data_IF_641559412552
#
_entry.id   IF_641559412552
#
_cell.length_a   1.000
_cell.length_b   1.000
_cell.length_c   1.000
_cell.angle_alpha   90.00
_cell.angle_beta   90.00
_cell.angle_gamma   90.00
#
_symmetry.space_group_name_H-M   'P 1'
#
loop_
_entity.id
_entity.type
_entity.pdbx_description
1 polymer ?
#
# COMPACT_ATOMS: atom_id res chain seq x y z
N UNK A 1 24.62 8.84 -9.93
CA UNK A 1 24.09 8.18 -9.19
C UNK A 1 23.59 9.11 -7.80
N UNK A 2 22.41 9.92 -7.65
CA UNK A 2 22.39 10.68 -6.66
C UNK A 2 21.61 10.15 -5.28
N UNK A 3 22.13 9.46 -4.53
CA UNK A 3 22.32 8.64 -3.51
C UNK A 3 20.93 9.39 -2.57
N UNK A 4 19.85 7.77 -2.50
CA UNK A 4 19.02 8.39 -1.28
C UNK A 4 19.71 9.01 -0.08
N UNK A 5 19.20 9.84 0.43
CA UNK A 5 19.71 10.54 2.21
C UNK A 5 18.90 9.72 2.89
N UNK A 6 19.35 8.74 3.87
CA UNK A 6 18.85 8.59 5.09
C UNK A 6 18.81 9.66 5.90
N UNK A 7 17.30 9.45 6.45
CA UNK A 7 17.17 10.52 7.41
C UNK A 7 17.19 9.80 9.15
N UNK A 8 17.32 10.89 10.19
CA UNK A 8 17.67 11.19 11.18
C UNK A 8 16.17 11.58 12.07
N UNK A 9 16.17 11.42 12.95
CA UNK A 9 14.70 11.96 14.35
C UNK A 9 14.93 12.89 13.87
N UNK A 10 15.85 13.55 13.86
CA UNK A 10 16.00 15.08 14.32
C UNK A 10 16.16 15.92 12.77
N UNK A 11 16.06 15.07 11.63
CA UNK A 11 15.93 15.36 10.65
C UNK A 11 13.84 16.00 9.97
N UNK A 12 13.00 15.55 10.79
CA UNK A 12 11.94 15.12 10.28
C UNK A 12 11.15 16.76 10.93
N UNK A 13 11.85 17.47 10.40
CA UNK A 13 11.03 19.23 10.72
C UNK A 13 9.57 19.35 9.81
N UNK A 14 8.49 20.56 10.61
CA UNK A 14 7.63 20.55 9.78
C UNK A 14 7.56 20.63 8.15
N UNK A 15 8.68 21.17 7.78
CA UNK A 15 8.96 21.67 6.38
C UNK A 15 8.95 19.85 5.64
N UNK A 16 9.68 19.05 6.20
CA UNK A 16 10.23 17.93 5.72
C UNK A 16 8.47 16.71 5.52
N UNK A 17 7.80 16.94 7.55
CA UNK A 17 6.44 16.24 7.00
C UNK A 17 5.41 16.51 6.24
N UNK A 18 5.44 17.74 5.59
CA UNK A 18 5.02 18.31 4.53
C UNK A 18 4.93 17.45 3.58
N UNK A 19 5.96 17.29 3.06
CA UNK A 19 6.06 15.83 1.80
C UNK A 19 6.18 14.92 2.21
N UNK A 20 5.86 14.36 3.60
CA UNK A 20 5.36 12.98 4.12
C UNK A 20 4.39 12.47 2.66
N UNK A 21 4.60 10.84 2.07
CA UNK A 21 3.44 10.52 1.34
C UNK A 21 2.11 10.16 2.45
N UNK A 22 0.91 10.27 1.96
CA UNK A 22 -0.53 10.75 2.53
C UNK A 22 -0.21 9.03 3.10
N UNK A 23 -1.10 9.16 4.57
CA UNK A 23 -1.29 7.34 5.36
C UNK A 23 0.17 6.98 5.12
N UNK A 24 1.45 7.32 4.76
CA UNK A 24 2.41 6.02 5.38
C UNK A 24 2.85 5.92 6.31
N UNK A 25 3.43 5.66 7.70
CA UNK A 25 3.94 5.26 8.56
C UNK A 25 4.67 6.59 9.45
N UNK A 26 4.11 6.52 10.81
CA UNK A 26 4.87 7.88 11.49
C UNK A 26 6.30 7.75 11.15
N UNK A 27 7.08 8.39 10.54
CA UNK A 27 8.58 8.57 11.30
C UNK A 27 8.97 8.03 13.05
N UNK A 28 8.11 8.53 13.62
CA UNK A 28 8.78 8.22 15.19
C UNK A 28 8.40 6.63 15.47
N UNK A 29 7.27 6.67 15.18
CA UNK A 29 6.62 4.79 14.90
C UNK A 29 7.68 4.09 14.45
N UNK A 30 7.51 4.37 13.21
CA UNK A 30 8.68 3.44 12.27
C UNK A 30 9.87 3.45 13.21
N UNK A 31 10.78 4.45 13.40
CA UNK A 31 11.89 4.08 14.19
C UNK A 31 12.15 3.44 15.20
N UNK A 32 11.46 3.38 15.91
CA UNK A 32 10.58 2.40 17.22
C UNK A 32 10.29 1.33 17.11
N UNK A 33 10.15 0.89 16.07
CA UNK A 33 10.30 -0.44 15.27
C UNK A 33 11.36 -1.01 14.84
N UNK A 34 12.65 -0.41 14.38
CA UNK A 34 13.82 -0.82 14.40
C UNK A 34 14.03 -0.41 12.80
N UNK A 35 13.01 -0.03 12.10
CA UNK A 35 12.75 0.66 10.78
C UNK A 35 13.30 1.65 10.63
N UNK A 36 13.64 2.15 9.20
CA UNK A 36 14.75 3.32 8.54
C UNK A 36 13.70 3.91 7.04
N UNK A 37 14.15 5.33 7.08
CA UNK A 37 13.52 6.37 6.23
C UNK A 37 14.36 6.73 5.32
N UNK A 38 14.35 6.64 4.19
CA UNK A 38 15.10 7.92 3.22
C UNK A 38 14.54 8.86 1.95
N UNK A 39 15.25 9.71 1.84
CA UNK A 39 14.75 10.59 0.70
C UNK A 39 15.35 10.55 -0.09
N UNK A 40 14.86 10.27 -1.35
CA UNK A 40 15.89 10.76 -2.67
C UNK A 40 15.44 12.10 -3.30
N UNK A 41 16.54 12.18 -4.16
CA UNK A 41 16.81 13.72 -5.12
C UNK A 41 15.12 14.42 -5.54
N UNK A 42 14.43 13.27 -5.51
CA UNK A 42 13.18 13.51 -6.58
C UNK A 42 12.18 13.95 -5.61
N UNK A 43 12.44 13.81 -4.04
CA UNK A 43 11.30 13.85 -3.01
C UNK A 43 10.77 12.31 -2.72
N UNK A 44 11.34 11.59 -3.47
CA UNK A 44 10.95 9.65 -3.39
C UNK A 44 11.11 9.57 -1.46
N UNK A 45 9.73 9.35 -0.57
CA UNK A 45 10.59 8.54 0.37
C UNK A 45 10.58 6.74 0.63
N UNK A 46 11.23 5.90 1.22
CA UNK A 46 11.01 4.72 1.10
C UNK A 46 11.47 4.51 2.65
N UNK A 47 10.16 3.36 3.03
CA UNK A 47 10.53 3.22 4.05
C UNK A 47 10.82 1.71 4.37
N UNK A 48 12.16 1.49 5.05
CA UNK A 48 12.82 -0.02 5.54
C UNK A 48 12.37 -0.37 6.79
N UNK A 49 11.81 -1.70 6.55
CA UNK A 49 11.77 -2.40 8.30
C UNK A 49 12.71 -2.74 8.92
N UNK A 50 12.51 -3.63 9.95
CA UNK A 50 14.05 -4.04 10.83
C UNK A 50 14.16 -5.10 9.81
N UNK A 51 13.67 -6.14 8.97
CA UNK A 51 13.68 -6.86 8.11
C UNK A 51 14.17 -6.75 7.15
N UNK A 52 14.61 -5.43 6.32
CA UNK A 52 15.32 -5.06 5.56
C UNK A 52 14.22 -4.83 4.26
N UNK A 53 13.07 -5.11 4.48
CA UNK A 53 11.89 -4.60 3.37
C UNK A 53 11.74 -3.52 3.23
N UNK A 54 11.72 -3.24 1.68
CA UNK A 54 11.71 -1.67 1.55
C UNK A 54 10.41 -1.52 0.75
N UNK A 55 9.67 -0.16 0.89
CA UNK A 55 8.55 0.05 -0.11
C UNK A 55 9.01 1.34 -0.40
N UNK A 56 9.06 1.78 -1.81
CA UNK A 56 9.41 3.36 -2.16
C UNK A 56 8.10 3.75 -2.29
N UNK A 57 7.87 5.01 -2.12
CA UNK A 57 6.77 6.15 -2.33
C UNK A 57 6.71 7.04 -3.65
N UNK A 58 6.68 6.88 -4.65
CA UNK A 58 7.05 7.64 -5.64
C UNK A 58 5.02 8.61 -5.67
N UNK A 59 5.42 9.78 -5.66
CA UNK A 59 4.27 10.76 -5.91
C UNK A 59 3.41 10.90 -4.57
N UNK A 60 4.44 10.22 -3.42
CA UNK A 60 3.29 9.80 -2.20
C UNK A 60 2.37 8.56 -2.27
N UNK A 61 2.88 7.72 -3.16
CA UNK A 61 1.71 6.59 -3.59
C UNK A 61 2.60 5.15 -2.92
N UNK A 62 2.25 4.28 -2.37
CA UNK A 62 3.52 2.70 -2.39
C UNK A 62 3.57 2.07 -3.26
N UNK A 63 4.88 1.45 -3.44
CA UNK A 63 5.06 1.29 -4.96
C UNK A 63 5.10 -0.68 -4.76
N UNK A 64 4.18 -1.22 -4.64
CA UNK A 64 3.77 -2.78 -4.06
C UNK A 64 4.25 -3.66 -5.01
N UNK A 65 4.48 -3.61 -6.28
CA UNK A 65 5.29 -4.13 -7.84
C UNK A 65 5.58 -5.00 -7.46
N UNK A 66 6.84 -5.04 -6.52
CA UNK A 66 8.06 -6.19 -5.86
C UNK A 66 7.42 -7.18 -5.13
N UNK A 67 6.23 -6.95 -4.48
CA UNK A 67 5.46 -7.47 -3.29
C UNK A 67 4.13 -8.37 -4.31
N UNK A 68 3.91 -8.31 -5.46
CA UNK A 68 2.92 -8.88 -6.08
C UNK A 68 3.01 -10.52 -6.19
N UNK A 69 1.72 -11.32 -6.18
CA UNK A 69 1.88 -12.67 -6.56
C UNK A 69 2.57 -12.89 -7.56
N UNK A 70 3.31 -13.75 -7.28
CA UNK A 70 4.58 -13.46 -8.98
C UNK A 70 3.53 -13.93 -9.92
N UNK A 71 2.43 -14.90 -9.88
CA UNK A 71 1.19 -15.67 -10.83
C UNK A 71 0.65 -14.81 -11.20
N UNK A 72 -0.24 -13.88 -10.62
CA UNK A 72 -0.86 -12.85 -10.88
C UNK A 72 -1.02 -11.65 -11.26
N UNK A 73 -1.15 -11.05 -12.95
CA UNK A 73 -0.96 -10.25 -12.98
C UNK A 73 -1.84 -8.91 -12.44
N UNK A 74 -1.54 -7.37 -12.91
CA UNK A 74 -2.59 -6.68 -12.52
C UNK A 74 -3.62 -6.34 -13.65
N UNK A 75 -4.75 -6.21 -13.07
CA UNK A 75 -5.87 -6.27 -13.77
C UNK A 75 -7.07 -5.09 -13.94
N UNK A 76 -7.73 -4.75 -14.63
CA UNK A 76 -8.45 -3.53 -14.00
C UNK A 76 -9.91 -4.00 -14.36
N UNK A 77 -10.56 -3.00 -12.83
CA UNK A 77 -11.95 -3.00 -13.06
C UNK A 77 -12.82 -1.38 -13.02
N UNK A 78 -14.05 -1.49 -13.16
CA UNK A 78 -14.50 -1.01 -12.50
C UNK A 78 -14.57 -0.65 -11.39
N UNK A 79 -14.27 0.21 -10.50
CA UNK A 79 -14.35 0.70 -8.79
C UNK A 79 -15.27 0.95 -8.46
N UNK A 80 -16.04 0.42 -7.12
CA UNK A 80 -17.12 0.88 -6.73
C UNK A 80 -16.94 2.65 -6.11
N UNK A 81 -18.52 3.22 -6.54
CA UNK A 81 -18.39 4.70 -5.72
C UNK A 81 -19.99 4.65 -5.30
N UNK A 82 -20.18 4.39 -3.98
CA UNK A 82 -19.69 4.33 -2.95
C UNK A 82 -18.83 3.60 -2.84
N UNK A 83 -17.27 3.08 -2.09
CA UNK A 83 -16.58 2.07 -1.88
C UNK A 83 -16.95 0.97 -1.44
N UNK A 84 -16.93 0.07 -2.09
CA UNK A 84 -17.55 -1.66 -1.47
C UNK A 84 -16.33 -2.53 -1.93
N UNK A 85 -15.45 -2.50 -0.52
CA UNK A 85 -14.33 -3.63 -0.83
C UNK A 85 -14.51 -5.36 -1.47
N UNK A 86 -15.64 -5.94 -0.45
CA UNK A 86 -16.27 -7.09 -1.33
C UNK A 86 -16.39 -6.99 -2.77
N UNK A 87 -17.66 -5.93 -3.15
CA UNK A 87 -17.44 -5.90 -4.88
C UNK A 87 -16.57 -5.50 -5.42
N UNK A 88 -15.67 -5.19 -5.09
CA UNK A 88 -14.22 -4.70 -6.23
C UNK A 88 -13.45 -5.73 -6.48
N UNK A 89 -12.91 -6.86 -4.80
CA UNK A 89 -12.37 -8.03 -4.97
C UNK A 89 -13.18 -9.07 -5.53
N UNK A 90 -14.12 -9.25 -5.94
CA UNK A 90 -14.85 -10.09 -6.46
C UNK A 90 -14.79 -9.39 -7.94
N UNK A 91 -14.68 -8.42 -8.26
CA UNK A 91 -14.45 -8.33 -9.64
C UNK A 91 -12.78 -8.09 -10.20
N UNK A 92 -12.29 -8.25 -9.12
CA UNK A 92 -10.61 -8.28 -9.25
C UNK A 92 -10.49 -9.68 -9.71
N UNK A 93 -10.89 -10.73 -9.03
CA UNK A 93 -10.78 -12.40 -8.52
C UNK A 93 -11.37 -12.78 -9.93
N UNK A 94 -12.59 -12.56 -10.45
CA UNK A 94 -13.32 -12.69 -11.74
C UNK A 94 -12.09 -12.41 -12.87
N UNK A 95 -11.64 -10.75 -13.32
CA UNK A 95 -10.78 -10.47 -13.73
C UNK A 95 -9.54 -11.16 -14.07
N UNK A 96 -9.21 -11.72 -12.89
CA UNK A 96 -7.76 -12.83 -12.70
C UNK A 96 -7.98 -13.79 -12.86
N UNK A 97 -9.25 -14.19 -13.55
CA UNK A 97 -9.78 -15.45 -13.64
C UNK A 97 -8.86 -16.56 -12.53
N UNK A 98 -8.87 -15.81 -10.91
CA UNK A 98 -8.51 -16.76 -9.86
C UNK A 98 -9.94 -17.94 -9.65
N UNK A 99 -9.68 -19.55 -9.28
CA UNK A 99 -10.41 -20.83 -9.02
C UNK A 99 -10.10 -20.97 -7.61
N UNK A 100 -10.52 -21.95 -7.35
CA UNK A 100 -10.34 -22.69 -6.03
C UNK A 100 -8.74 -23.59 -6.53
N UNK A 101 -8.86 -23.86 -8.08
CA UNK A 101 -7.60 -24.70 -9.03
C UNK A 101 -6.64 -24.18 -9.24
N UNK A 102 -6.51 -22.21 -9.10
CA UNK A 102 -5.53 -21.32 -8.79
C UNK A 102 -4.63 -21.68 -8.10
N UNK A 103 -3.46 -21.15 -8.25
CA UNK A 103 -2.57 -20.19 -7.18
C UNK A 103 -2.35 -18.89 -7.54
N UNK A 104 -2.52 -17.95 -6.16
CA UNK A 104 -3.15 -18.72 -5.44
C UNK A 104 -4.80 -19.48 -5.37
N UNK A 105 -5.33 -20.48 -4.83
CA UNK A 105 -6.57 -20.56 -4.09
C UNK A 105 -7.76 -19.82 -4.27
N UNK A 106 -8.93 -19.74 -4.98
CA UNK A 106 -9.71 -18.77 -4.65
C UNK A 106 -11.10 -19.85 -3.48
N UNK A 107 -11.28 -19.64 -2.47
CA UNK A 107 -12.08 -20.22 -1.55
C UNK A 107 -13.59 -19.09 -1.31
N UNK A 108 -13.55 -17.89 -1.26
CA UNK A 108 -14.43 -16.93 -1.39
C UNK A 108 -14.18 -15.89 -2.39
N UNK A 109 -15.59 -15.71 -3.39
CA UNK A 109 -15.05 -15.33 -4.25
C UNK A 109 -15.32 -13.92 -4.20
N UNK A 110 -15.86 -13.15 -2.71
CA UNK A 110 -15.97 -12.22 -2.41
C UNK A 110 -14.51 -11.45 -1.23
N UNK A 111 -13.87 -12.42 -1.25
CA UNK A 111 -12.40 -11.95 -0.41
C UNK A 111 -10.94 -11.96 -1.55
N UNK A 112 -10.25 -11.73 -0.97
CA UNK A 112 -8.65 -12.33 -1.85
C UNK A 112 -8.41 -13.30 -1.48
N UNK A 113 -7.66 -13.73 -2.19
CA UNK A 113 -7.34 -15.40 -1.56
C UNK A 113 -6.51 -15.04 -0.42
N UNK A 114 -6.15 -16.40 0.37
CA UNK A 114 -5.70 -16.45 1.73
C UNK A 114 -4.26 -15.51 1.97
N UNK A 115 -3.36 -15.04 2.42
CA UNK A 115 -2.29 -14.32 2.27
C UNK A 115 -2.08 -13.57 1.47
N UNK A 116 -3.35 -12.64 0.63
CA UNK A 116 -2.65 -11.57 -0.25
C UNK A 116 -4.23 -10.74 0.12
N UNK A 117 -4.02 -9.60 -0.41
CA UNK A 117 -5.25 -8.54 -0.55
C UNK A 117 -4.57 -8.10 -2.03
N UNK A 118 -5.93 -7.37 -2.41
CA UNK A 118 -6.14 -6.57 -3.67
C UNK A 118 -6.18 -5.05 -3.54
N UNK A 119 -5.07 -4.67 -3.69
CA UNK A 119 -4.27 -3.23 -3.75
C UNK A 119 -5.06 -2.58 -4.77
N UNK A 120 -6.23 -1.39 -4.28
CA UNK A 120 -6.42 -0.46 -5.64
C UNK A 120 -5.20 0.71 -5.71
N UNK A 121 -4.73 0.36 -7.05
CA UNK A 121 -3.63 1.67 -7.30
C UNK A 121 -4.11 2.60 -7.61
N UNK A 122 -3.20 4.05 -7.36
CA UNK A 122 -3.65 5.19 -7.81
C UNK A 122 -4.13 5.82 -8.84
N UNK A 123 -4.47 4.88 -9.99
CA UNK A 123 -5.07 5.20 -11.39
C UNK A 123 -6.50 5.06 -11.31
N UNK A 124 -6.58 4.68 -10.00
CA UNK A 124 -7.95 4.39 -9.74
C UNK A 124 -8.93 3.28 -10.41
N UNK A 125 -8.46 2.52 -11.47
CA UNK A 125 -8.96 1.53 -12.34
C UNK A 125 -8.22 0.03 -11.78
N UNK A 126 -6.86 -0.42 -11.82
CA UNK A 126 -6.32 -0.94 -11.76
C UNK A 126 -5.90 -1.80 -10.19
N UNK A 127 -6.40 -2.71 -10.22
CA UNK A 127 -6.06 -3.64 -8.85
C UNK A 127 -4.77 -4.53 -8.89
N UNK A 128 -3.78 -4.99 -7.90
CA UNK A 128 -2.88 -5.80 -7.45
C UNK A 128 -3.10 -6.39 -6.43
N UNK A 129 -2.86 -7.74 -6.84
CA UNK A 129 -3.04 -8.78 -5.92
C UNK A 129 -1.50 -8.93 -4.82
N UNK A 130 -1.74 -8.53 -3.94
CA UNK A 130 -0.48 -7.85 -2.63
C UNK A 130 -0.28 -8.90 -1.48
N UNK A 131 0.86 -9.00 -1.09
CA UNK A 131 1.25 -9.69 -0.08
C UNK A 131 0.85 -9.16 1.08
N UNK A 132 -0.94 -9.22 1.76
CA UNK A 132 -1.43 -9.03 2.76
C UNK A 132 -0.72 -8.36 4.08
N UNK A 133 0.56 -9.16 4.37
CA UNK A 133 1.56 -8.45 5.65
C UNK A 133 2.13 -7.37 5.08
N UNK A 134 2.97 -7.71 3.91
CA UNK A 134 3.70 -6.50 3.30
C UNK A 134 2.47 -4.84 3.07
N UNK A 135 1.58 -5.40 2.64
CA UNK A 135 0.93 -4.53 2.49
C UNK A 135 -0.08 -3.62 3.61
N UNK A 136 -0.16 -4.68 4.60
CA UNK A 136 -0.39 -4.20 6.35
C UNK A 136 0.73 -3.45 6.83
N UNK A 137 1.79 -3.57 6.72
CA UNK A 137 2.93 -3.07 7.61
C UNK A 137 3.79 -1.79 7.01
N UNK A 138 3.35 -1.63 5.57
CA UNK A 138 3.87 -0.51 4.89
C UNK A 138 2.51 0.76 4.31
N UNK A 139 1.20 -0.17 4.52
CA UNK A 139 0.01 0.41 4.75
C UNK A 139 -0.13 1.20 6.24
N UNK A 140 -0.70 2.46 6.48
CA UNK A 140 -1.21 2.59 7.74
C UNK A 140 -2.83 1.87 8.74
N UNK A 141 -2.66 2.18 9.47
CA UNK A 141 -4.08 2.01 10.34
C UNK A 141 -5.13 2.00 9.66
N UNK A 142 -6.18 0.72 9.26
CA UNK A 142 -7.06 1.11 7.83
C UNK A 142 -7.92 3.08 7.53
N UNK A 143 -7.98 2.26 6.54
CA UNK A 143 -9.09 3.70 6.14
C UNK A 143 -10.57 3.80 6.25
N UNK A 144 -10.95 2.68 7.11
CA UNK A 144 -12.40 3.07 7.24
C UNK A 144 -12.31 4.27 8.75
N UNK A 145 -11.02 4.81 8.77
CA UNK A 145 -11.10 6.11 9.65
C UNK A 145 -11.52 7.50 9.10
N UNK A 146 -10.98 7.56 7.55
CA UNK A 146 -11.66 8.45 6.33
C UNK A 146 -12.82 8.24 6.33
N UNK A 147 -13.17 7.15 5.93
CA UNK A 147 -14.77 6.90 4.91
C UNK A 147 -16.01 6.81 5.66
N UNK A 148 -15.85 6.73 7.19
CA UNK A 148 -16.98 6.51 8.10
C UNK A 148 -16.94 7.69 9.28
N UNK A 149 -16.31 8.62 9.50
CA UNK A 149 -15.81 9.16 10.38
C UNK A 149 -15.01 10.83 10.28
N UNK A 150 -15.93 11.99 10.07
CA UNK A 150 -15.49 13.57 9.99
C UNK A 150 -14.55 13.77 10.19
N UNK A 151 -14.30 14.77 8.55
CA UNK A 151 -13.74 15.99 7.83
C UNK A 151 -14.92 16.59 7.01
N UNK A 152 -15.67 16.78 7.85
CA UNK A 152 -16.70 18.01 7.12
C UNK A 152 -16.62 19.03 8.52
N UNK A 153 -15.68 20.26 7.80
CA UNK A 153 -15.93 21.20 8.39
C UNK A 153 -15.68 21.64 10.07
N UNK A 154 -14.44 22.28 10.81
CA UNK A 154 -14.53 23.22 11.92
C UNK A 154 -14.04 24.51 11.05
#
# INVERSE_FOLDING_TARGET
MGGARKLELSDFTKEILKTKPMNSPKPDKWYKKGGSISIDNNGTWTYTNKSGVSVNYPNGYPDFTPFMHPNVKPVQIEVHSPKNNPKDFENANKAAKLTKDTDPPLIDNQRPPDGYTWHHHEDGKTMMLVDEEIHREFRHIGGQSKVNGKNKNK
#
